data_IF_104640821868
#
_entry.id   IF_104640821868
#
_cell.length_a   1.000
_cell.length_b   1.000
_cell.length_c   1.000
_cell.angle_alpha   90.00
_cell.angle_beta   90.00
_cell.angle_gamma   90.00
#
_symmetry.space_group_name_H-M   'P 1'
#
loop_
_entity.id
_entity.type
_entity.pdbx_description
1 polymer ?
#
# COMPACT_ATOMS: atom_id res chain seq x y z
N UNK A 1 5.08 31.37 0.14
CA UNK A 1 4.65 29.85 -0.25
C UNK A 1 5.87 29.15 0.23
N UNK A 2 5.38 28.13 1.21
CA UNK A 2 5.89 27.05 2.26
C UNK A 2 6.37 25.87 1.59
N UNK A 3 7.70 25.75 1.86
CA UNK A 3 8.32 24.65 1.68
C UNK A 3 7.77 22.97 2.17
N UNK A 4 7.72 21.91 2.02
CA UNK A 4 7.47 21.26 2.68
C UNK A 4 8.40 19.86 1.95
N UNK A 5 9.28 19.39 2.56
CA UNK A 5 10.09 18.30 2.15
C UNK A 5 9.70 16.89 2.82
N UNK A 6 8.96 16.26 1.35
CA UNK A 6 8.65 14.80 1.71
C UNK A 6 9.95 13.85 1.46
N UNK A 7 10.58 13.00 2.55
CA UNK A 7 11.40 12.66 2.60
C UNK A 7 11.42 11.34 2.65
N UNK A 8 11.95 10.22 1.73
CA UNK A 8 11.55 8.87 1.57
C UNK A 8 13.02 8.16 0.96
N UNK A 9 12.83 6.72 1.58
CA UNK A 9 14.36 5.92 0.93
C UNK A 9 14.39 5.53 -0.58
N UNK A 10 13.21 6.14 -1.39
CA UNK A 10 13.22 5.58 -2.91
C UNK A 10 13.16 4.30 -2.89
N UNK A 11 13.03 3.45 -2.19
CA UNK A 11 13.01 1.42 -2.09
C UNK A 11 11.63 1.50 -2.33
N UNK A 12 10.79 2.13 -2.33
CA UNK A 12 9.68 1.34 -2.79
C UNK A 12 8.81 2.32 -3.54
N UNK A 13 7.78 2.86 -3.96
CA UNK A 13 6.59 3.10 -4.73
C UNK A 13 5.80 3.85 -3.62
N UNK A 14 5.47 4.56 -3.35
CA UNK A 14 4.36 5.36 -2.49
C UNK A 14 3.49 6.35 -2.75
N UNK A 15 2.38 5.77 -2.92
CA UNK A 15 0.98 6.55 -3.67
C UNK A 15 0.82 7.67 -3.19
N UNK A 16 1.08 7.73 -1.73
CA UNK A 16 0.46 8.56 -0.97
C UNK A 16 1.28 10.04 -0.65
N UNK A 17 2.55 10.24 -1.36
CA UNK A 17 3.66 10.98 -2.00
C UNK A 17 2.92 11.97 -3.07
N UNK A 18 2.43 10.59 -4.15
CA UNK A 18 1.91 11.67 -4.95
C UNK A 18 0.39 12.41 -4.75
N UNK A 19 -0.22 11.78 -3.76
CA UNK A 19 -1.69 11.88 -2.78
C UNK A 19 -1.29 13.86 -2.41
N UNK A 20 -0.78 13.47 -1.72
CA UNK A 20 0.24 14.67 -0.61
C UNK A 20 0.22 15.77 -1.59
N UNK A 21 1.32 15.70 -2.62
CA UNK A 21 1.72 16.85 -3.78
C UNK A 21 0.25 17.36 -4.76
N UNK A 22 -0.66 16.40 -4.49
CA UNK A 22 -1.85 16.47 -6.00
C UNK A 22 -3.19 17.38 -4.89
N UNK A 23 -3.20 16.90 -3.56
CA UNK A 23 -4.46 17.15 -2.96
C UNK A 23 -4.24 18.01 -1.52
N UNK A 24 -2.51 17.64 -1.06
CA UNK A 24 -2.18 19.01 0.16
C UNK A 24 -2.07 20.59 -0.31
N UNK A 25 -1.03 20.24 -1.28
CA UNK A 25 -0.48 21.57 -2.46
C UNK A 25 -1.64 23.04 -2.55
N UNK A 26 -1.02 24.00 -1.84
CA UNK A 26 -2.33 24.92 -2.64
C UNK A 26 -0.72 26.15 -2.56
N UNK A 27 -1.28 27.64 -2.28
CA UNK A 27 -0.99 28.59 -2.84
C UNK A 27 0.02 28.94 -1.38
N UNK A 28 -0.54 28.71 -0.31
CA UNK A 28 0.37 28.60 1.15
C UNK A 28 1.72 27.30 1.18
N UNK A 29 1.39 26.20 0.48
CA UNK A 29 2.53 24.91 0.63
C UNK A 29 2.70 24.34 -1.01
N UNK A 30 3.99 24.29 -0.68
CA UNK A 30 4.88 23.43 -2.04
C UNK A 30 4.93 22.16 -1.79
N UNK A 31 4.90 21.00 -1.62
CA UNK A 31 5.46 19.50 -0.97
C UNK A 31 6.63 19.37 -2.62
N UNK A 32 7.58 19.02 -2.11
CA UNK A 32 8.99 18.82 -2.55
C UNK A 32 9.14 16.72 -2.58
N UNK A 33 9.58 16.57 -3.40
CA UNK A 33 9.98 15.10 -3.33
C UNK A 33 11.31 14.82 -3.27
N UNK A 34 12.41 13.97 -2.35
CA UNK A 34 13.29 14.12 -1.93
C UNK A 34 13.93 13.06 -3.06
N UNK A 35 13.42 12.15 -3.92
CA UNK A 35 13.47 11.91 -5.18
C UNK A 35 13.85 12.56 -6.35
N UNK A 36 13.31 13.70 -6.45
CA UNK A 36 13.38 14.74 -7.38
C UNK A 36 14.79 15.56 -7.10
N UNK A 37 15.36 15.56 -6.16
CA UNK A 37 16.13 16.53 -5.44
C UNK A 37 17.54 15.56 -5.96
N UNK A 38 18.96 15.84 -6.42
CA UNK A 38 20.31 15.40 -6.39
C UNK A 38 20.98 15.54 -5.15
N UNK A 39 20.99 17.02 -4.29
CA UNK A 39 21.21 17.33 -3.31
C UNK A 39 20.07 18.09 -2.24
N UNK A 40 20.51 17.99 -0.59
CA UNK A 40 19.05 18.21 0.06
C UNK A 40 20.05 19.08 1.14
N UNK A 41 19.37 20.38 0.77
CA UNK A 41 19.83 21.13 1.91
C UNK A 41 18.77 21.87 3.00
N UNK A 42 18.28 20.47 4.03
CA UNK A 42 17.59 21.07 5.05
C UNK A 42 17.18 22.52 5.41
N UNK A 43 17.58 23.45 5.25
CA UNK A 43 17.58 24.46 6.01
C UNK A 43 16.18 25.22 4.50
N UNK A 44 16.59 25.27 3.63
CA UNK A 44 15.31 25.45 2.04
C UNK A 44 14.32 25.27 2.57
N UNK A 45 14.19 24.48 4.05
CA UNK A 45 12.53 23.80 4.22
C UNK A 45 12.05 24.15 4.91
N UNK A 46 10.55 24.73 5.23
CA UNK A 46 9.83 24.85 5.92
C UNK A 46 9.02 23.83 7.48
N UNK A 47 9.37 22.39 6.89
CA UNK A 47 8.62 21.84 7.52
C UNK A 47 9.42 20.51 6.84
N UNK A 48 9.65 18.93 7.46
CA UNK A 48 10.25 17.75 6.81
C UNK A 48 9.65 16.58 7.51
N UNK A 49 9.01 16.03 5.95
CA UNK A 49 7.89 14.83 6.43
C UNK A 49 8.54 14.00 5.71
N UNK A 50 9.14 12.91 6.62
CA UNK A 50 9.52 11.50 6.99
C UNK A 50 8.80 10.25 6.62
N UNK A 51 8.90 9.46 5.67
CA UNK A 51 8.60 8.60 5.43
C UNK A 51 9.76 7.02 6.48
N UNK A 52 8.83 6.56 7.39
CA UNK A 52 10.26 5.79 8.58
C UNK A 52 10.69 4.81 8.36
N UNK A 53 11.69 5.24 7.81
CA UNK A 53 12.72 3.55 8.25
C UNK A 53 13.41 4.29 9.45
N UNK A 54 14.89 3.96 9.81
CA UNK A 54 15.47 4.51 10.73
C UNK A 54 16.36 5.84 11.00
N UNK A 55 16.02 6.96 11.68
CA UNK A 55 16.81 8.48 11.94
C UNK A 55 17.30 8.66 12.91
N UNK A 56 18.37 8.97 12.73
CA UNK A 56 19.52 9.73 13.94
C UNK A 56 19.67 10.58 13.70
N UNK A 57 19.56 11.36 12.60
CA UNK A 57 20.04 13.04 11.95
C UNK A 57 18.89 14.01 12.54
N UNK A 58 19.56 14.65 14.17
CA UNK A 58 18.61 16.00 14.08
C UNK A 58 19.22 16.65 13.20
N UNK A 59 17.57 17.16 12.62
CA UNK A 59 17.76 18.32 11.60
C UNK A 59 17.81 19.75 12.67
N UNK A 60 18.39 20.48 12.55
CA UNK A 60 18.63 21.95 13.33
C UNK A 60 17.39 22.37 12.82
N UNK A 61 16.46 23.15 13.42
CA UNK A 61 15.85 24.26 13.68
C UNK A 61 14.06 24.06 12.77
N UNK A 62 13.62 22.47 11.87
CA UNK A 62 12.73 22.59 11.41
C UNK A 62 11.95 21.40 11.66
N UNK A 63 10.65 21.94 11.91
CA UNK A 63 9.81 20.59 12.52
C UNK A 63 9.89 19.72 11.73
N UNK A 64 9.33 18.45 12.28
CA UNK A 64 9.41 17.07 11.61
C UNK A 64 8.39 16.31 11.79
N UNK A 65 7.77 15.62 10.99
CA UNK A 65 6.56 15.07 10.84
C UNK A 65 7.27 13.14 10.54
N UNK A 66 7.08 12.43 11.34
CA UNK A 66 7.51 11.03 10.88
C UNK A 66 6.16 10.48 10.71
N UNK A 67 6.23 9.93 9.50
CA UNK A 67 5.19 8.72 8.99
C UNK A 67 5.26 7.11 8.64
N UNK A 68 4.71 6.72 9.80
CA UNK A 68 4.69 5.48 10.19
C UNK A 68 3.60 4.29 9.25
N UNK A 69 3.82 4.33 7.44
CA UNK A 69 2.83 3.56 6.70
C UNK A 69 2.67 2.37 6.61
N UNK A 70 3.57 1.67 7.52
CA UNK A 70 4.05 0.18 7.35
C UNK A 70 5.01 -0.22 8.75
N UNK A 71 4.74 -1.58 9.03
CA UNK A 71 5.69 -2.15 9.87
C UNK A 71 7.04 -2.68 9.13
N UNK A 72 7.91 -2.62 9.87
CA UNK A 72 9.31 -3.65 9.41
C UNK A 72 8.97 -5.14 8.89
N UNK A 73 9.36 -5.26 7.71
CA UNK A 73 9.03 -6.79 7.20
C UNK A 73 10.88 -7.42 7.39
N UNK A 74 10.45 -9.13 6.96
CA UNK A 74 11.85 -10.02 6.92
C UNK A 74 11.98 -10.25 8.94
N UNK A 75 13.28 -10.53 8.73
CA UNK A 75 13.37 -11.40 9.85
C UNK A 75 14.08 -10.19 10.94
N UNK A 76 13.81 -10.40 12.63
CA UNK A 76 13.29 -9.48 13.48
C UNK A 76 12.39 -8.32 13.07
N UNK A 77 11.49 -8.44 12.19
CA UNK A 77 10.59 -7.47 12.16
C UNK A 77 10.39 -6.35 13.20
N UNK A 78 9.92 -7.47 14.56
CA UNK A 78 9.63 -6.66 15.96
C UNK A 78 10.80 -5.88 16.59
N UNK A 79 11.86 -6.50 16.87
CA UNK A 79 13.04 -6.01 17.00
C UNK A 79 13.07 -5.03 16.27
N UNK A 80 13.42 -4.91 14.52
CA UNK A 80 13.87 -3.51 14.00
C UNK A 80 12.59 -2.32 14.30
N UNK A 81 11.15 -2.86 14.42
CA UNK A 81 9.90 -1.44 14.97
C UNK A 81 10.98 -1.30 16.74
N UNK A 82 11.13 -1.97 17.82
CA UNK A 82 11.57 -1.88 18.83
C UNK A 82 12.68 -0.77 18.59
N UNK A 83 13.39 -0.92 17.68
CA UNK A 83 14.55 -0.25 17.31
C UNK A 83 14.34 1.24 16.51
N UNK A 84 13.04 1.24 15.79
CA UNK A 84 13.09 2.69 15.33
C UNK A 84 12.33 3.50 16.38
N UNK A 85 11.29 2.70 17.40
CA UNK A 85 10.55 3.37 18.64
C UNK A 85 11.78 3.70 19.23
N UNK A 86 13.25 2.91 19.69
CA UNK A 86 13.99 3.80 20.74
C UNK A 86 15.03 4.63 20.26
N UNK A 87 15.25 4.65 18.79
CA UNK A 87 16.33 5.32 18.27
C UNK A 87 16.06 6.30 17.66
N UNK A 88 14.82 6.76 17.16
CA UNK A 88 14.02 7.60 16.05
C UNK A 88 14.55 9.23 16.76
N UNK A 89 14.62 9.81 16.24
CA UNK A 89 14.15 11.23 17.10
C UNK A 89 12.63 11.61 17.13
N UNK A 90 12.54 12.33 18.33
CA UNK A 90 11.36 12.54 18.44
C UNK A 90 10.64 13.83 17.57
N UNK A 91 9.78 13.70 16.60
CA UNK A 91 9.28 14.46 15.91
C UNK A 91 7.89 15.45 16.45
N UNK A 92 7.70 16.27 15.86
CA UNK A 92 6.40 17.32 16.33
C UNK A 92 5.15 16.52 16.63
N UNK A 93 4.79 15.83 15.26
CA UNK A 93 3.77 14.59 14.98
C UNK A 93 4.02 13.30 14.26
N UNK A 94 2.92 12.44 14.54
CA UNK A 94 3.23 11.35 14.26
C UNK A 94 2.28 10.88 13.11
N UNK A 95 2.10 10.29 12.04
CA UNK A 95 0.70 9.89 11.02
C UNK A 95 1.27 8.47 11.27
N UNK A 96 0.04 7.33 11.38
CA UNK A 96 0.18 5.87 11.35
C UNK A 96 -0.70 5.65 10.78
N UNK A 97 -0.63 4.78 9.77
CA UNK A 97 -1.38 3.80 8.50
C UNK A 97 -2.88 3.62 9.15
N UNK A 98 -2.96 3.04 10.46
CA UNK A 98 -4.00 2.43 11.16
C UNK A 98 -3.33 2.14 12.64
N UNK A 99 -5.05 2.52 14.01
CA UNK A 99 -4.26 1.89 14.78
C UNK A 99 -3.37 0.71 15.07
N UNK A 100 -3.29 -0.60 13.90
CA UNK A 100 -2.91 -1.82 14.73
C UNK A 100 -1.43 -1.20 14.32
N UNK A 101 -1.18 -0.72 13.06
CA UNK A 101 0.40 -0.35 13.30
C UNK A 101 1.09 0.80 14.04
N UNK A 102 -0.35 1.87 14.75
CA UNK A 102 0.26 2.48 15.81
C UNK A 102 0.54 1.70 17.22
N UNK A 103 -0.46 0.71 17.21
CA UNK A 103 -0.16 -0.36 18.30
C UNK A 103 1.11 -0.85 18.22
N UNK A 104 1.58 -1.54 17.40
CA UNK A 104 2.72 -2.48 17.17
C UNK A 104 4.15 -1.54 17.83
N UNK A 105 3.88 -0.22 17.26
CA UNK A 105 4.93 0.37 17.53
C UNK A 105 4.95 1.12 19.26
N UNK A 106 3.58 1.27 19.49
CA UNK A 106 4.12 1.78 21.23
C UNK A 106 4.59 2.64 21.61
N UNK A 107 4.59 3.61 21.10
CA UNK A 107 5.39 4.92 21.78
C UNK A 107 4.78 5.54 23.20
N UNK A 108 5.71 5.77 23.93
CA UNK A 108 5.27 6.38 25.35
C UNK A 108 5.47 7.71 25.71
N UNK A 109 5.64 8.64 24.55
CA UNK A 109 5.93 9.88 24.88
C UNK A 109 5.51 11.14 24.24
N UNK A 110 3.77 11.15 24.25
CA UNK A 110 2.94 12.70 24.33
C UNK A 110 3.33 13.14 22.78
N UNK A 111 3.81 11.98 22.09
CA UNK A 111 3.94 13.03 20.67
C UNK A 111 2.39 13.00 20.14
N UNK A 112 1.60 14.23 19.28
CA UNK A 112 0.58 14.34 18.58
C UNK A 112 0.80 13.16 17.68
N UNK A 113 -0.63 12.71 17.32
CA UNK A 113 -0.80 11.86 15.70
C UNK A 113 -1.70 11.47 15.29
N UNK A 114 -1.77 11.51 14.44
CA UNK A 114 -2.86 11.45 13.37
C UNK A 114 -2.86 9.57 13.04
N UNK A 115 -4.49 9.08 12.35
CA UNK A 115 -4.63 8.37 11.47
C UNK A 115 -4.39 9.15 9.92
N UNK A 116 -3.77 8.27 9.21
CA UNK A 116 -4.26 8.05 7.74
C UNK A 116 -3.99 7.27 7.27
N UNK A 117 -5.40 6.48 6.58
CA UNK A 117 -5.40 5.25 6.20
C UNK A 117 -4.77 5.33 4.69
N UNK A 118 -5.10 4.04 4.29
CA UNK A 118 -4.36 3.88 2.53
C UNK A 118 -5.44 4.83 1.55
N UNK A 119 -5.83 5.55 0.78
CA UNK A 119 -6.20 6.17 -0.07
C UNK A 119 -5.85 4.88 -1.13
N UNK A 120 -6.99 5.26 -2.59
CA UNK A 120 -6.83 4.87 -3.59
C UNK A 120 -7.02 5.91 -4.70
N UNK A 121 -5.82 5.83 -6.10
CA UNK A 121 -6.09 7.41 -6.64
C UNK A 121 -7.35 6.81 -7.68
N UNK A 122 -7.70 7.89 -7.93
CA UNK A 122 -9.30 7.92 -8.96
C UNK A 122 -8.86 7.16 -10.24
N UNK A 123 -7.47 7.25 -11.21
CA UNK A 123 -7.84 5.89 -12.12
C UNK A 123 -8.28 4.62 -11.98
N UNK A 124 -8.00 4.34 -10.63
CA UNK A 124 -8.40 3.16 -9.92
C UNK A 124 -9.84 2.95 -10.44
N UNK A 125 -10.62 3.36 -10.12
CA UNK A 125 -12.26 3.50 -10.35
C UNK A 125 -12.99 3.61 -11.58
N UNK A 126 -12.49 2.73 -12.70
CA UNK A 126 -12.52 1.77 -13.31
C UNK A 126 -13.44 1.20 -13.53
N UNK A 127 -14.43 0.57 -14.60
CA UNK A 127 -15.19 -0.49 -14.90
C UNK A 127 -14.97 -0.79 -16.42
N UNK A 128 -14.74 -2.16 -16.17
CA UNK A 128 -14.12 -3.16 -17.31
C UNK A 128 -14.92 -4.36 -17.70
N UNK A 129 -15.95 -4.48 -18.93
CA UNK A 129 -16.68 -5.77 -18.65
C UNK A 129 -15.89 -6.51 -19.90
N UNK A 130 -15.08 -6.07 -20.80
CA UNK A 130 -14.18 -6.91 -21.82
C UNK A 130 -13.55 -7.81 -20.89
N UNK A 131 -13.76 -8.85 -20.29
CA UNK A 131 -12.31 -9.84 -19.62
C UNK A 131 -11.75 -10.67 -20.49
N UNK A 132 -10.44 -10.68 -20.76
CA UNK A 132 -9.66 -10.86 -21.46
C UNK A 132 -9.05 -11.98 -20.56
N UNK A 133 -8.52 -12.15 -19.17
CA UNK A 133 -7.93 -13.03 -18.67
C UNK A 133 -8.86 -13.54 -17.01
N UNK A 134 -8.80 -14.41 -17.18
CA UNK A 134 -9.53 -15.02 -15.63
C UNK A 134 -8.97 -14.72 -14.77
N UNK A 135 -7.50 -14.25 -14.45
CA UNK A 135 -7.02 -14.31 -12.84
C UNK A 135 -5.62 -13.05 -13.21
N UNK A 136 -6.05 -12.03 -12.30
CA UNK A 136 -4.90 -11.49 -12.07
C UNK A 136 -4.12 -10.94 -10.77
N UNK A 137 -2.63 -11.20 -10.62
CA UNK A 137 -2.54 -10.58 -9.40
C UNK A 137 -1.29 -9.39 -9.50
N UNK A 138 -1.42 -8.27 -9.19
CA UNK A 138 -0.36 -7.22 -9.21
C UNK A 138 0.44 -6.82 -7.98
N UNK A 139 1.86 -6.80 -8.23
CA UNK A 139 2.36 -6.34 -7.17
C UNK A 139 4.10 -7.20 -7.41
N UNK A 140 4.19 -6.72 -6.00
CA UNK A 140 6.11 -7.65 -5.91
C UNK A 140 5.86 -9.32 -5.94
N UNK A 141 6.76 -9.85 -6.93
CA UNK A 141 7.18 -11.61 -7.10
C UNK A 141 7.84 -12.01 -6.44
N UNK A 142 7.75 -12.48 -5.35
CA UNK A 142 9.10 -12.62 -4.39
C UNK A 142 9.01 -14.14 -3.99
N UNK A 143 9.35 -14.50 -3.43
CA UNK A 143 9.58 -16.28 -2.90
C UNK A 143 9.38 -15.61 -0.95
N UNK A 144 9.29 -14.54 -0.51
CA UNK A 144 9.45 -14.10 0.68
C UNK A 144 7.66 -13.79 1.08
N UNK A 145 7.22 -13.33 -0.62
CA UNK A 145 5.30 -13.10 -0.72
C UNK A 145 4.82 -15.06 -0.94
N UNK A 146 5.41 -15.72 -1.13
CA UNK A 146 4.75 -16.75 -1.56
C UNK A 146 4.23 -17.21 -2.82
N UNK A 147 4.38 -15.97 -4.09
CA UNK A 147 4.13 -16.25 -5.06
C UNK A 147 3.99 -17.54 -5.63
N UNK A 148 5.54 -18.63 -5.15
CA UNK A 148 5.11 -19.65 -6.36
C UNK A 148 4.12 -20.37 -5.73
N UNK A 149 3.75 -20.66 -4.82
CA UNK A 149 2.04 -21.23 -4.54
C UNK A 149 1.10 -21.27 -5.75
N UNK A 150 0.92 -19.70 -5.91
CA UNK A 150 -0.18 -19.38 -6.84
C UNK A 150 0.59 -19.82 -8.46
N UNK A 151 1.75 -19.78 -8.85
CA UNK A 151 2.59 -19.88 -9.64
C UNK A 151 2.27 -21.46 -9.98
N UNK A 152 2.66 -22.25 -9.25
CA UNK A 152 2.71 -23.78 -9.11
C UNK A 152 1.26 -24.35 -9.61
N UNK A 153 0.23 -23.46 -8.51
CA UNK A 153 -1.40 -24.08 -8.49
C UNK A 153 -1.82 -23.77 -9.99
N UNK A 154 -1.21 -22.79 -11.02
CA UNK A 154 -1.65 -22.57 -11.89
C UNK A 154 -1.12 -23.34 -13.32
N UNK A 155 -0.03 -24.02 -13.32
CA UNK A 155 0.96 -24.15 -13.90
C UNK A 155 0.60 -25.76 -13.72
N UNK A 156 0.12 -26.28 -13.02
CA UNK A 156 -0.46 -27.58 -12.70
C UNK A 156 -1.78 -27.80 -12.58
N UNK A 157 -2.61 -27.57 -11.96
CA UNK A 157 -4.00 -27.61 -11.73
C UNK A 157 -4.84 -26.88 -12.39
N UNK A 158 -4.36 -25.50 -12.61
CA UNK A 158 -5.42 -24.07 -13.16
C UNK A 158 -4.81 -24.01 -14.85
N UNK A 159 -4.29 -25.18 -15.24
CA UNK A 159 -3.70 -25.11 -16.66
C UNK A 159 -4.33 -24.14 -17.91
N UNK A 160 -5.76 -24.23 -17.75
CA UNK A 160 -6.63 -23.88 -18.53
C UNK A 160 -7.45 -22.58 -18.46
N UNK A 161 -6.79 -22.46 -17.31
CA UNK A 161 -7.18 -20.72 -16.72
C UNK A 161 -5.67 -20.00 -16.93
N UNK A 162 -6.10 -18.51 -17.19
CA UNK A 162 -4.90 -17.29 -17.31
C UNK A 162 -4.49 -16.98 -16.48
N UNK A 163 -3.66 -16.78 -16.23
CA UNK A 163 -3.37 -16.16 -14.84
C UNK A 163 -2.18 -14.48 -15.40
N UNK A 164 -2.50 -13.63 -14.80
CA UNK A 164 -1.97 -12.04 -15.85
C UNK A 164 -1.53 -11.68 -14.33
N UNK A 165 0.30 -11.38 -14.36
CA UNK A 165 1.12 -11.12 -13.40
C UNK A 165 1.45 -9.90 -13.52
N UNK A 166 1.00 -8.42 -13.07
CA UNK A 166 1.55 -7.50 -13.31
C UNK A 166 2.78 -6.85 -11.94
N UNK A 167 3.78 -6.90 -12.58
CA UNK A 167 5.01 -6.46 -11.85
C UNK A 167 6.42 -7.20 -12.56
N UNK A 168 7.53 -6.80 -11.49
CA UNK A 168 8.50 -7.48 -11.92
C UNK A 168 8.54 -8.80 -10.65
N UNK A 169 8.83 -9.55 -11.65
CA UNK A 169 8.94 -11.24 -10.98
C UNK A 169 10.83 -11.55 -10.55
N UNK A 170 10.98 -11.68 -9.62
CA UNK A 170 12.51 -12.29 -9.47
C UNK A 170 12.84 -13.54 -10.26
N UNK A 171 13.78 -13.38 -10.47
CA UNK A 171 14.92 -13.56 -11.78
C UNK A 171 14.24 -15.09 -11.68
N UNK A 172 14.45 -16.09 -10.58
CA UNK A 172 13.91 -17.34 -10.96
C UNK A 172 12.95 -17.69 -10.86
N UNK A 173 11.94 -17.18 -10.78
CA UNK A 173 10.70 -17.29 -10.71
C UNK A 173 10.27 -17.04 -11.90
N UNK A 174 10.47 -15.54 -12.74
CA UNK A 174 10.38 -15.80 -14.23
C UNK A 174 11.13 -17.20 -14.77
N UNK A 175 12.19 -17.61 -14.46
CA UNK A 175 12.86 -18.08 -15.35
C UNK A 175 11.97 -19.63 -15.57
N UNK A 176 11.78 -20.02 -14.35
CA UNK A 176 10.59 -21.12 -13.96
C UNK A 176 9.41 -21.28 -14.74
N UNK A 177 8.76 -20.27 -14.84
CA UNK A 177 7.31 -20.49 -14.98
C UNK A 177 7.05 -19.39 -16.39
N UNK A 178 8.12 -18.56 -17.60
CA UNK A 178 7.69 -18.23 -18.02
C UNK A 178 7.45 -19.19 -19.57
N UNK A 179 7.82 -20.52 -19.03
CA UNK A 179 7.14 -21.80 -20.17
C UNK A 179 5.87 -22.32 -19.99
N UNK A 180 5.05 -21.63 -19.28
CA UNK A 180 3.60 -22.23 -19.46
C UNK A 180 2.97 -20.83 -19.73
N UNK A 181 1.88 -21.09 -20.65
CA UNK A 181 1.99 -20.23 -21.79
C UNK A 181 0.08 -19.91 -21.21
N UNK A 182 -0.35 -20.44 -20.21
CA UNK A 182 -1.85 -19.79 -19.50
C UNK A 182 -0.67 -18.57 -18.27
N UNK A 183 0.41 -18.49 -17.93
CA UNK A 183 0.91 -17.55 -16.81
C UNK A 183 1.49 -16.59 -17.84
N UNK A 184 0.89 -14.64 -17.97
CA UNK A 184 1.19 -13.94 -18.71
C UNK A 184 1.88 -13.07 -17.28
N UNK A 185 3.48 -12.87 -18.31
CA UNK A 185 4.18 -11.84 -16.77
C UNK A 185 4.42 -10.10 -17.70
N UNK A 186 3.51 -9.55 -17.71
CA UNK A 186 3.87 -8.02 -18.43
C UNK A 186 5.02 -7.26 -17.62
N UNK A 187 5.81 -7.99 -16.49
CA UNK A 187 7.10 -6.75 -16.19
C UNK A 187 6.24 -5.63 -15.58
N UNK A 188 7.56 -4.92 -15.33
CA UNK A 188 6.95 -3.29 -14.64
C UNK A 188 5.95 -2.42 -15.55
N UNK A 189 5.30 -1.97 -15.24
CA UNK A 189 4.07 -1.21 -15.74
C UNK A 189 3.95 0.04 -14.68
N UNK A 190 3.48 0.85 -15.36
CA UNK A 190 3.33 2.31 -14.80
C UNK A 190 2.42 2.38 -13.96
N UNK A 191 2.09 3.14 -13.04
CA UNK A 191 1.00 2.49 -11.84
C UNK A 191 -0.73 3.00 -12.55
N UNK A 192 -0.56 4.34 -13.08
CA UNK A 192 -1.80 5.06 -13.89
C UNK A 192 -1.94 3.91 -15.23
N UNK A 193 -1.25 2.84 -15.52
CA UNK A 193 -2.07 1.77 -16.68
C UNK A 193 -2.24 0.69 -15.93
N UNK A 194 -1.46 0.32 -14.94
CA UNK A 194 -1.91 -0.64 -13.70
C UNK A 194 -3.67 -1.51 -14.03
N UNK A 195 -4.43 0.04 -13.66
CA UNK A 195 -6.18 -0.82 -14.12
C UNK A 195 -6.66 -0.75 -15.25
N UNK A 196 -5.87 -0.28 -16.14
CA UNK A 196 -6.50 -0.50 -17.13
C UNK A 196 -6.16 -2.36 -17.87
N UNK A 197 -5.29 -2.16 -17.56
CA UNK A 197 -4.60 -3.95 -17.28
C UNK A 197 -5.32 -4.64 -16.42
N UNK A 198 -4.90 -4.73 -15.44
CA UNK A 198 -5.83 -5.46 -14.59
C UNK A 198 -7.22 -5.77 -14.60
N UNK A 199 -8.19 -4.26 -14.69
CA UNK A 199 -9.45 -4.62 -15.00
C UNK A 199 -9.85 -5.22 -16.34
N UNK A 200 -9.10 -5.97 -17.21
CA UNK A 200 -9.67 -7.04 -17.87
C UNK A 200 -9.40 -8.80 -17.60
N UNK A 201 -9.23 -8.53 -16.30
CA UNK A 201 -9.19 -10.38 -15.80
C UNK A 201 -10.88 -10.26 -14.75
N UNK A 202 -11.23 -11.18 -14.91
CA UNK A 202 -12.63 -11.22 -13.85
C UNK A 202 -12.63 -11.86 -12.64
N UNK A 203 -11.46 -12.49 -12.15
CA UNK A 203 -11.20 -12.50 -10.95
C UNK A 203 -9.62 -11.58 -10.64
N UNK A 204 -9.50 -10.86 -9.37
CA UNK A 204 -8.25 -10.67 -8.54
C UNK A 204 -7.32 -11.16 -7.91
N UNK A 205 -6.40 -11.86 -7.49
CA UNK A 205 -5.79 -12.23 -6.52
C UNK A 205 -5.31 -11.86 -5.27
N UNK A 206 -5.56 -11.58 -4.24
CA UNK A 206 -4.85 -10.90 -2.95
C UNK A 206 -4.70 -12.11 -2.33
N UNK A 207 -3.02 -12.32 -2.50
CA UNK A 207 -2.60 -13.38 -1.60
C UNK A 207 -1.75 -12.73 -0.19
N UNK A 208 -1.79 -12.78 0.42
CA UNK A 208 -0.71 -12.01 1.47
C UNK A 208 -0.67 -13.13 2.80
N UNK A 209 0.43 -13.60 2.85
CA UNK A 209 0.70 -14.80 3.78
C UNK A 209 0.27 -14.03 5.49
N UNK A 210 -0.59 -14.89 6.27
CA UNK A 210 -0.96 -14.93 7.33
C UNK A 210 0.02 -14.76 8.50
N UNK A 211 0.52 -14.05 8.18
CA UNK A 211 2.40 -14.04 9.15
C UNK A 211 2.14 -12.19 9.53
N UNK A 212 2.76 -12.31 10.35
CA UNK A 212 3.59 -10.83 11.14
C UNK A 212 4.56 -10.37 9.88
N UNK A 213 4.26 -8.90 9.73
CA UNK A 213 3.65 -7.91 9.67
C UNK A 213 2.56 -8.22 8.98
N UNK A 214 2.30 -8.62 7.60
CA UNK A 214 1.09 -8.62 6.54
C UNK A 214 -0.31 -8.93 6.74
N UNK A 215 -0.18 -9.43 8.09
CA UNK A 215 -1.60 -9.20 8.28
C UNK A 215 -2.39 -8.77 9.42
N UNK A 216 -1.70 -7.87 9.46
CA UNK A 216 -2.28 -6.53 10.25
C UNK A 216 -1.94 -5.07 9.60
N UNK A 217 -1.84 -5.15 8.13
CA UNK A 217 -1.81 -3.90 7.29
C UNK A 217 -2.84 -3.63 6.34
N UNK A 218 -2.87 -2.29 6.53
CA UNK A 218 -3.85 -2.17 5.06
C UNK A 218 -3.12 -3.04 3.54
N UNK A 219 -4.26 -3.79 2.89
CA UNK A 219 -4.00 -4.09 1.42
C UNK A 219 -4.10 -2.87 0.37
N UNK A 220 -3.42 -2.54 -0.18
CA UNK A 220 -3.22 -1.71 -1.69
C UNK A 220 -3.98 -2.05 -2.09
N UNK A 221 -3.46 -3.19 -3.00
CA UNK A 221 -3.79 -3.83 -4.15
C UNK A 221 -5.25 -4.83 -4.13
N UNK A 222 -5.51 -4.75 -2.75
CA UNK A 222 -7.18 -5.23 -2.34
C UNK A 222 -8.10 -3.83 -2.38
N UNK A 223 -7.45 -2.91 -1.76
CA UNK A 223 -8.54 -1.48 -2.13
C UNK A 223 -8.71 -1.35 -3.68
N UNK A 224 -7.19 -1.27 -4.23
CA UNK A 224 -7.25 -1.16 -5.71
C UNK A 224 -8.64 -2.16 -6.74
N UNK A 225 -8.09 -3.28 -6.39
CA UNK A 225 -9.11 -4.54 -7.11
C UNK A 225 -10.58 -3.83 -6.51
N UNK A 226 -11.59 -3.27 -5.16
CA UNK A 226 -12.73 -3.30 -5.05
C UNK A 226 -12.86 -1.97 -5.44
N UNK A 227 -11.83 -0.75 -6.41
CA UNK A 227 -12.23 0.52 -6.62
C UNK A 227 -12.50 -0.02 -8.37
N UNK A 228 -11.57 -0.94 -8.94
CA UNK A 228 -12.09 -1.61 -10.01
C UNK A 228 -12.97 -2.54 -10.28
N UNK A 229 -13.86 -2.70 -9.26
CA UNK A 229 -15.32 -3.14 -8.84
C UNK A 229 -15.02 -4.98 -9.61
N UNK A 230 -13.58 -5.67 -9.38
CA UNK A 230 -13.08 -7.12 -9.65
C UNK A 230 -13.52 -8.01 -8.65
N UNK A 231 -13.89 -8.98 -9.03
CA UNK A 231 -14.35 -10.19 -8.03
C UNK A 231 -12.94 -10.79 -7.46
N UNK A 232 -12.90 -10.87 -5.81
CA UNK A 232 -11.53 -10.53 -4.75
C UNK A 232 -11.27 -11.97 -4.83
N UNK A 233 -10.93 -12.80 -4.78
CA UNK A 233 -10.11 -13.98 -4.20
C UNK A 233 -8.99 -13.65 -3.25
N UNK A 234 -9.24 -13.76 -1.95
CA UNK A 234 -7.95 -13.41 -1.17
C UNK A 234 -8.15 -14.32 0.12
N UNK A 235 -6.32 -14.85 0.67
CA UNK A 235 -5.90 -15.39 2.25
C UNK A 235 -7.22 -14.50 2.65
N UNK A 236 -7.06 -15.79 4.17
CA UNK A 236 -8.04 -15.46 4.64
C UNK A 236 -6.78 -14.61 6.36
N UNK A 237 -6.72 -13.82 6.64
CA UNK A 237 -6.04 -13.04 7.33
C UNK A 237 -7.18 -11.75 8.42
N UNK A 238 -6.33 -11.29 9.32
CA UNK A 238 -7.12 -10.07 10.01
C UNK A 238 -7.83 -8.89 9.70
N UNK A 239 -6.45 -8.27 9.40
CA UNK A 239 -6.97 -6.64 8.27
C UNK A 239 -8.56 -7.01 7.27
N UNK A 240 -8.50 -7.96 6.66
CA UNK A 240 -9.08 -8.16 5.54
C UNK A 240 -10.22 -8.77 5.94
N UNK A 241 -10.93 -9.34 7.13
CA UNK A 241 -11.95 -9.77 7.70
C UNK A 241 -12.66 -8.24 8.61
N UNK A 242 -11.73 -7.71 8.85
CA UNK A 242 -12.13 -6.44 9.70
C UNK A 242 -12.78 -5.52 8.68
N UNK A 243 -11.97 -5.30 7.32
CA UNK A 243 -12.61 -4.41 6.02
C UNK A 243 -13.68 -4.89 5.70
N UNK A 244 -13.81 -6.85 5.33
CA UNK A 244 -15.33 -6.98 4.89
C UNK A 244 -16.13 -6.63 6.08
N UNK A 245 -16.10 -6.59 7.13
CA UNK A 245 -17.23 -6.26 8.11
C UNK A 245 -17.44 -4.75 8.61
N UNK A 246 -16.43 -3.55 7.90
CA UNK A 246 -16.57 -2.41 7.99
C UNK A 246 -17.17 -1.86 6.93
N UNK A 247 -17.28 -2.84 5.56
CA UNK A 247 -17.46 -2.23 4.03
C UNK A 247 -18.69 -3.25 3.75
N UNK A 248 -19.05 -4.11 4.45
CA UNK A 248 -20.07 -4.85 4.17
C UNK A 248 -20.01 -5.64 3.13
N UNK A 249 -18.71 -5.94 2.28
CA UNK A 249 -17.94 -6.55 1.13
C UNK A 249 -17.75 -7.89 1.77
N UNK A 250 -17.95 -8.97 0.51
CA UNK A 250 -17.80 -10.17 0.83
C UNK A 250 -16.51 -10.58 -0.50
N UNK A 251 -15.84 -11.34 0.20
CA UNK A 251 -14.58 -12.10 -0.94
C UNK A 251 -14.60 -13.57 -1.00
N UNK A 252 -14.20 -14.32 -1.99
CA UNK A 252 -14.29 -15.19 -1.72
C UNK A 252 -12.96 -15.68 -0.91
N UNK A 253 -12.80 -16.06 0.14
CA UNK A 253 -11.50 -16.64 1.02
C UNK A 253 -11.45 -17.70 0.73
N UNK A 254 -9.52 -18.41 0.57
CA UNK A 254 -8.97 -19.46 0.06
C UNK A 254 -7.84 -19.05 1.54
N UNK A 255 -7.30 -20.68 1.36
CA UNK A 255 -6.13 -21.04 2.10
C UNK A 255 -4.73 -20.86 1.66
N UNK A 256 -3.82 -20.72 2.39
CA UNK A 256 -2.28 -20.25 1.99
C UNK A 256 -2.00 -21.38 1.31
N UNK A 257 -2.19 -22.62 1.32
CA UNK A 257 -2.15 -23.87 0.07
C UNK A 257 -3.44 -24.17 -0.87
N UNK A 258 -3.63 -22.96 -1.19
CA UNK A 258 -4.80 -22.29 -2.28
C UNK A 258 -6.04 -23.55 -2.91
N UNK A 259 -6.06 -25.00 -2.09
CA UNK A 259 -7.24 -25.76 -2.41
C UNK A 259 -8.68 -25.12 -2.38
N UNK A 260 -9.36 -24.11 -2.04
CA UNK A 260 -10.52 -23.98 -2.47
C UNK A 260 -9.87 -22.78 -3.53
N UNK A 261 -9.34 -22.89 -3.99
CA UNK A 261 -9.10 -21.76 -5.49
C UNK A 261 -9.55 -22.47 -6.66
N UNK A 262 -10.46 -23.37 -6.86
CA UNK A 262 -11.54 -23.76 -7.81
C UNK A 262 -12.86 -22.96 -8.56
N UNK A 263 -12.18 -22.86 -9.85
CA UNK A 263 -12.57 -22.15 -10.85
C UNK A 263 -14.33 -22.53 -10.41
N UNK A 264 -15.18 -23.67 -10.07
CA UNK A 264 -16.53 -23.82 -10.22
C UNK A 264 -17.05 -23.74 -8.80
N UNK A 265 -16.29 -23.48 -7.84
CA UNK A 265 -16.73 -22.74 -6.46
C UNK A 265 -16.96 -21.08 -6.89
N UNK A 266 -16.06 -20.74 -7.40
CA UNK A 266 -15.81 -19.19 -7.80
C UNK A 266 -16.97 -18.68 -8.45
N UNK A 267 -17.51 -19.57 -9.50
CA UNK A 267 -19.00 -19.12 -10.37
C UNK A 267 -19.86 -19.30 -9.50
N UNK A 268 -19.65 -19.97 -8.75
CA UNK A 268 -21.37 -20.07 -7.61
C UNK A 268 -20.87 -19.30 -5.99
N UNK A 269 -20.28 -18.35 -6.35
CA UNK A 269 -19.63 -17.96 -5.10
C UNK A 269 -20.63 -16.54 -5.16
N UNK A 270 -21.21 -16.35 -4.15
CA UNK A 270 -22.12 -14.89 -4.66
C UNK A 270 -20.73 -13.69 -3.66
N UNK A 271 -20.43 -12.71 -4.93
CA UNK A 271 -19.92 -11.65 -4.33
C UNK A 271 -20.08 -10.41 -4.26
N UNK A 272 -20.12 -9.79 -3.07
CA UNK A 272 -21.39 -8.50 -3.20
C UNK A 272 -19.68 -7.47 -2.66
N UNK A 273 -19.35 -6.52 -3.70
CA UNK A 273 -18.37 -5.34 -3.86
C UNK A 273 -19.57 -4.21 -3.72
N UNK A 274 -19.16 -3.29 -2.70
CA UNK A 274 -19.13 -2.01 -2.50
C UNK A 274 -18.56 -0.94 -2.70
N UNK A 275 -19.18 0.13 -3.38
CA UNK A 275 -18.81 1.42 -3.65
C UNK A 275 -17.49 1.52 -2.46
N UNK A 276 -16.33 1.62 -2.75
CA UNK A 276 -15.24 2.61 -1.65
C UNK A 276 -14.63 3.92 -2.51
N UNK A 277 -15.59 4.59 -2.83
CA UNK A 277 -15.52 5.94 -3.21
C UNK A 277 -15.10 6.93 -2.54
N UNK A 278 -15.29 6.98 -1.08
CA UNK A 278 -14.92 7.13 0.20
C UNK A 278 -13.63 7.02 0.42
N UNK A 279 -12.96 6.10 0.29
CA UNK A 279 -11.51 5.82 -0.03
C UNK A 279 -10.94 6.36 -0.46
N UNK A 280 -10.94 7.12 -2.13
CA UNK A 280 -10.39 7.91 -2.79
C UNK A 280 -9.78 8.97 -2.18
N UNK A 281 -8.19 9.48 -2.59
CA UNK A 281 -6.86 10.03 -1.92
C UNK A 281 -7.40 10.79 -1.47
N UNK A 282 -8.46 11.72 -2.10
CA UNK A 282 -8.68 13.30 -1.73
C UNK A 282 -10.02 12.98 -0.36
N UNK A 283 -10.33 12.05 -0.23
CA UNK A 283 -11.34 11.85 0.98
C UNK A 283 -10.60 11.80 1.80
N UNK A 284 -10.26 10.51 1.96
CA UNK A 284 -8.60 10.10 2.88
C UNK A 284 -8.12 11.28 3.37
N UNK A 285 -7.80 11.98 2.98
CA UNK A 285 -6.97 13.24 3.37
C UNK A 285 -7.85 14.29 3.73
N UNK A 286 -9.28 14.40 3.75
CA UNK A 286 -10.26 15.42 4.22
C UNK A 286 -10.55 14.94 5.50
N UNK A 287 -10.60 13.53 5.94
CA UNK A 287 -11.40 13.07 6.98
C UNK A 287 -9.70 13.37 7.86
N UNK A 288 -8.61 13.65 7.34
CA UNK A 288 -7.65 13.99 8.64
C UNK A 288 -7.27 15.63 8.49
N UNK A 289 -6.95 15.77 9.56
CA UNK A 289 -6.61 16.67 10.74
C UNK A 289 -5.27 17.19 9.74
N UNK A 290 -4.71 16.88 9.15
CA UNK A 290 -3.57 16.83 8.35
C UNK A 290 -3.55 18.33 8.15
N UNK A 291 -3.92 18.98 7.32
CA UNK A 291 -3.54 20.43 6.74
C UNK A 291 -3.64 21.68 8.23
N UNK A 292 -4.51 21.02 9.13
CA UNK A 292 -4.51 22.15 10.30
C UNK A 292 -3.52 21.73 11.13
N UNK A 293 -2.93 20.19 11.20
CA UNK A 293 -1.65 20.02 11.60
C UNK A 293 -0.93 20.59 11.60
N UNK A 294 -0.15 20.94 9.66
CA UNK A 294 0.74 21.18 9.43
C UNK A 294 0.85 22.55 9.66
N UNK A 295 -0.14 23.72 9.51
CA UNK A 295 -0.32 24.65 9.70
C UNK A 295 0.04 25.46 10.80
N UNK A 296 -0.13 24.40 12.22
CA UNK A 296 -0.34 24.53 13.31
C UNK A 296 1.54 24.43 13.89
N UNK A 297 2.28 23.22 13.16
CA UNK A 297 3.35 23.01 13.29
C UNK A 297 4.65 24.40 12.54
N UNK A 298 3.84 25.02 11.59
CA UNK A 298 4.94 25.73 10.42
C UNK A 298 4.49 27.15 11.22
N UNK A 299 3.58 27.68 11.79
CA UNK A 299 3.29 28.70 12.69
C UNK A 299 4.23 28.55 14.02
N UNK A 300 4.24 27.87 14.76
CA UNK A 300 4.94 27.35 15.77
C UNK A 300 6.54 27.97 16.05
N UNK A 301 7.32 27.94 14.87
CA UNK A 301 8.58 28.45 14.40
C UNK A 301 8.55 30.15 14.04
N UNK A 302 7.71 30.55 14.31
CA UNK A 302 7.79 32.03 13.99
C UNK A 302 7.18 33.16 15.51
N UNK A 303 6.88 32.37 16.64
CA UNK A 303 6.55 32.41 17.64
C UNK A 303 7.92 32.14 18.71
#
# INVERSE_FOLDING_TARGET
MKKILLLSSGKAYLPEIEAYKKYLSNDDYQFVDSRELGTIDFKEFDLIWKFMGIDFHKTINVPIIHEYASLSTGNFAKAKNCIKRVFNIRPELRIFLNENVKREFNFNDNVPYVYRDMGVDDCFFIKNDNKNYDFVYVGEMSFERGITNILEKFAKELNTQSLLMIGEPEKLIYAKYKKFRNIIFTGRVNYTEVPQIASQAEYAINYIPDKYPYNLQTSTKLLEYVAMNLKIVTTNYKWVNEFEKEKGIKFYKISQDLKELMPQNLKMFNFNITDISDMKWVKVLEKTNLKSSINELIRREYE
#
